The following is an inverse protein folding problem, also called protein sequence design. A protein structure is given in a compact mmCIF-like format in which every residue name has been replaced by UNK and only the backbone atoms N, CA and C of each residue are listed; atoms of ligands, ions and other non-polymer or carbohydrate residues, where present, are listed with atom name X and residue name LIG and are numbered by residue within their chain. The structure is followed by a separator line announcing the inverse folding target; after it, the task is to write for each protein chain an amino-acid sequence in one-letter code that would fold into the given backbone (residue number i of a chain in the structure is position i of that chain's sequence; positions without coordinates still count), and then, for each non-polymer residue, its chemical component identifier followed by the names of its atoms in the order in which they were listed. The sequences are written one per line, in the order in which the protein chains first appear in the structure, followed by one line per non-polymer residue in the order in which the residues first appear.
data_IF_803132348335
#
_entry.id   IF_803132348335
#
_cell.length_a   1.000
_cell.length_b   1.000
_cell.length_c   1.000
_cell.angle_alpha   90.00
_cell.angle_beta   90.00
_cell.angle_gamma   90.00
#
_symmetry.space_group_name_H-M   'P 1'
#
loop_
_entity.id
_entity.type
_entity.pdbx_description
1 polymer ?
#
# COMPACT_ATOMS: atom_id res chain seq x y z
N UNK A 1 22.19 0.38 -15.53
CA UNK A 1 20.87 -0.30 -14.37
C UNK A 1 20.51 0.08 -13.35
N UNK A 2 20.81 1.38 -13.22
CA UNK A 2 20.31 1.49 -11.57
C UNK A 2 18.75 2.98 -11.82
N UNK A 3 18.95 3.30 -13.39
CA UNK A 3 18.44 4.64 -14.20
C UNK A 3 17.04 4.41 -14.02
N UNK A 4 16.32 3.48 -14.32
CA UNK A 4 15.18 3.27 -14.49
C UNK A 4 13.96 3.32 -13.53
N UNK A 5 14.49 2.96 -12.03
CA UNK A 5 13.62 2.95 -11.12
C UNK A 5 12.79 4.41 -11.15
N UNK A 6 13.72 5.96 -11.30
CA UNK A 6 12.90 6.64 -11.02
C UNK A 6 11.48 7.29 -11.66
N UNK A 7 11.27 6.80 -12.85
CA UNK A 7 9.63 6.32 -13.90
C UNK A 7 8.81 6.09 -13.06
N UNK A 8 8.38 4.97 -13.45
CA UNK A 8 7.83 4.20 -12.40
C UNK A 8 7.21 3.93 -10.86
N UNK A 9 6.12 4.11 -10.49
CA UNK A 9 5.70 3.53 -8.74
C UNK A 9 6.54 2.06 -8.46
N UNK A 10 7.09 2.22 -7.34
CA UNK A 10 7.54 1.02 -6.78
C UNK A 10 5.95 -0.18 -6.48
N UNK A 11 6.18 -1.46 -6.83
CA UNK A 11 5.14 -1.91 -6.14
C UNK A 11 5.18 -2.50 -5.15
N UNK A 12 3.84 -2.32 -4.20
CA UNK A 12 3.94 -2.38 -2.67
C UNK A 12 3.12 -3.56 -2.84
N UNK A 13 3.57 -5.06 -1.61
CA UNK A 13 2.56 -5.83 -0.85
C UNK A 13 3.15 -5.94 0.57
N UNK A 14 1.91 -6.14 0.87
CA UNK A 14 1.94 -6.04 2.31
C UNK A 14 2.63 -7.79 2.76
N UNK A 15 3.52 -8.18 3.70
CA UNK A 15 3.97 -9.38 4.25
C UNK A 15 2.71 -9.90 5.33
N UNK A 16 2.64 -9.25 6.32
CA UNK A 16 1.71 -9.43 7.07
C UNK A 16 0.13 -9.75 6.41
N UNK A 17 -0.83 -10.08 6.78
CA UNK A 17 -2.10 -10.73 6.93
C UNK A 17 -3.04 -9.21 7.17
N UNK A 18 -3.23 -8.58 6.42
CA UNK A 18 -4.23 -7.04 6.60
C UNK A 18 -5.48 -7.09 5.51
N UNK A 19 -6.31 -6.51 6.78
CA UNK A 19 -7.48 -6.49 6.20
C UNK A 19 -8.50 -5.20 5.31
N UNK A 20 -7.87 -4.65 4.15
CA UNK A 20 -8.04 -3.32 3.72
C UNK A 20 -8.36 -3.29 2.35
N UNK A 21 -9.71 -2.22 1.99
CA UNK A 21 -9.77 -1.79 0.94
C UNK A 21 -8.51 -1.59 0.10
N UNK A 22 -8.67 -1.93 -1.27
CA UNK A 22 -7.30 -1.53 -2.04
C UNK A 22 -5.99 -2.67 -1.69
N UNK A 23 -5.83 -4.00 -1.19
CA UNK A 23 -5.52 -4.96 -0.86
C UNK A 23 -5.85 -6.21 -1.08
N UNK A 24 -5.17 -7.20 -1.71
CA UNK A 24 -5.80 -8.54 -2.06
C UNK A 24 -5.54 -9.06 -1.05
N UNK A 25 -7.08 -9.75 -0.34
CA UNK A 25 -6.84 -10.84 0.68
C UNK A 25 -6.31 -12.03 0.48
N UNK A 26 -5.81 -12.41 -1.28
CA UNK A 26 -4.97 -13.59 -1.56
C UNK A 26 -3.59 -13.26 -1.21
N UNK A 27 -3.06 -12.33 -1.40
CA UNK A 27 -1.35 -12.37 -1.83
C UNK A 27 -1.05 -10.88 -1.34
N UNK A 28 -1.31 -10.30 -0.96
CA UNK A 28 -1.28 -9.33 0.05
C UNK A 28 -0.71 -8.05 -1.12
N UNK A 29 -1.17 -8.05 -2.69
CA UNK A 29 -0.59 -7.17 -3.56
C UNK A 29 -1.61 -5.92 -3.42
N UNK A 30 -0.54 -4.85 -3.09
CA UNK A 30 -1.58 -3.35 -3.13
C UNK A 30 -2.31 -2.87 -4.65
N UNK A 31 -3.27 -2.45 -4.42
CA UNK A 31 -4.05 -1.42 -5.64
C UNK A 31 -3.21 -0.20 -5.92
N UNK A 32 -2.24 0.44 -6.62
CA UNK A 32 -1.47 1.69 -6.81
C UNK A 32 -2.60 2.50 -7.18
N UNK A 33 -3.91 2.45 -7.26
CA UNK A 33 -4.93 3.47 -7.25
C UNK A 33 -5.48 4.10 -6.44
N UNK A 34 -5.43 3.04 -5.03
CA UNK A 34 -5.87 3.21 -3.40
C UNK A 34 -4.69 4.26 -3.01
N UNK A 35 -3.66 4.45 -3.30
CA UNK A 35 -2.91 5.31 -2.54
C UNK A 35 -2.01 6.75 -3.87
N UNK A 36 -2.36 7.60 -3.28
CA UNK A 36 -1.94 9.01 -4.10
C UNK A 36 -0.52 8.67 -4.53
N UNK A 37 0.63 8.72 -4.06
CA UNK A 37 1.79 8.75 -4.10
C UNK A 37 2.19 7.99 -5.06
N UNK A 38 1.28 6.56 -5.65
CA UNK A 38 1.54 5.44 -6.57
C UNK A 38 0.85 5.30 -7.56
N UNK A 39 -0.58 6.23 -7.81
CA UNK A 39 -1.49 6.29 -8.58
C UNK A 39 -0.70 7.89 -9.20
N UNK A 40 -0.54 8.48 -9.06
CA UNK A 40 0.54 9.56 -9.60
C UNK A 40 2.22 9.99 -8.91
N UNK A 41 2.67 8.92 -9.78
CA UNK A 41 4.21 8.91 -9.49
C UNK A 41 4.91 10.26 -9.67
N UNK A 42 5.83 10.44 -8.68
CA UNK A 42 6.64 11.50 -9.11
C UNK A 42 7.67 10.94 -8.81
N UNK A 43 9.25 10.91 -9.40
CA UNK A 43 10.35 10.89 -9.10
C UNK A 43 11.28 11.44 -7.86
N UNK A 44 10.73 12.77 -7.41
CA UNK A 44 10.64 13.22 -5.80
C UNK A 44 10.40 12.60 -4.71
N UNK A 45 9.23 11.26 -5.15
CA UNK A 45 8.85 10.51 -3.87
C UNK A 45 9.30 9.83 -3.29
N UNK A 46 9.46 9.44 -2.16
CA UNK A 46 10.29 8.35 -1.24
C UNK A 46 9.26 7.08 -0.96
N UNK A 47 9.90 5.77 -0.44
CA UNK A 47 9.45 4.88 0.19
C UNK A 47 8.79 5.35 1.53
N UNK A 48 8.82 6.34 2.31
CA UNK A 48 8.05 7.09 2.90
C UNK A 48 7.39 7.38 2.81
N UNK A 49 6.96 8.55 2.02
CA UNK A 49 5.90 8.86 0.90
C UNK A 49 5.01 7.62 0.73
N UNK A 50 4.67 6.54 -0.11
CA UNK A 50 3.87 5.72 -0.17
C UNK A 50 3.71 5.22 1.59
N UNK A 51 4.56 4.86 2.69
CA UNK A 51 4.14 4.26 3.61
C UNK A 51 3.59 5.37 3.78
N UNK A 52 3.67 6.65 4.46
CA UNK A 52 2.48 7.41 5.08
C UNK A 52 1.13 7.52 4.49
N UNK A 53 1.09 7.61 2.83
CA UNK A 53 0.14 7.79 2.30
C UNK A 53 -0.67 6.53 2.74
N UNK A 54 -0.36 5.32 2.45
CA UNK A 54 -0.91 3.82 2.94
C UNK A 54 -1.58 4.02 4.65
N UNK A 55 -0.81 4.69 5.11
CA UNK A 55 -1.55 4.99 6.61
C UNK A 55 -2.53 6.13 6.64
N UNK A 56 -2.12 6.93 5.97
CA UNK A 56 -3.38 8.04 5.97
C UNK A 56 -4.68 7.51 4.86
N UNK A 57 -4.50 7.26 3.73
CA UNK A 57 -5.36 6.78 3.09
C UNK A 57 -6.63 5.31 3.04
N UNK A 58 -5.28 4.68 3.74
CA UNK A 58 -6.31 3.50 3.78
C UNK A 58 -6.19 3.01 5.64
N UNK A 59 -5.20 3.15 5.93
CA UNK A 59 -5.40 2.73 7.12
C UNK A 59 -6.54 3.88 8.07
N UNK A 60 -6.23 4.85 7.74
CA UNK A 60 -7.47 5.75 8.38
C UNK A 60 -8.89 6.24 7.93
N UNK A 61 -9.27 5.63 6.38
CA UNK A 61 -10.64 5.35 6.02
C UNK A 61 -11.34 5.08 7.23
N UNK A 62 -12.43 5.64 7.01
CA UNK A 62 -13.68 5.24 8.12
C UNK A 62 -14.15 3.87 7.91
N UNK A 63 -14.04 3.38 6.42
CA UNK A 63 -14.76 2.30 5.61
C UNK A 63 -13.29 0.97 6.20
N UNK A 64 -12.70 0.88 5.87
CA UNK A 64 -11.15 0.47 6.27
C UNK A 64 -11.40 0.04 8.10
N UNK A 65 -11.39 1.49 8.76
CA UNK A 65 -11.26 1.13 10.22
C UNK A 65 -11.84 0.07 11.19
N UNK A 66 -13.43 0.29 10.41
CA UNK A 66 -14.67 -0.57 10.75
C UNK A 66 -14.07 -2.48 10.21
N UNK A 67 -12.97 -2.72 9.63
CA UNK A 67 -12.64 -4.03 9.18
C UNK A 67 -12.39 -5.20 10.21
N UNK A 68 -12.82 -6.13 10.48
CA UNK A 68 -12.35 -7.13 11.16
C UNK A 68 -11.01 -7.48 10.86
N UNK A 69 -9.81 -7.08 11.47
CA UNK A 69 -8.43 -7.70 11.32
C UNK A 69 -8.05 -9.02 11.71
N UNK A 70 -7.30 -10.02 10.53
CA UNK A 70 -7.38 -11.06 10.46
C UNK A 70 -6.40 -10.99 12.68
N UNK A 71 -5.87 -12.46 12.40
CA UNK A 71 -5.19 -12.55 13.81
C UNK A 71 -3.83 -12.11 13.68
N UNK A 72 -2.90 -11.28 14.57
CA UNK A 72 -1.52 -10.75 14.93
C UNK A 72 -0.70 -11.96 14.46
N UNK A 73 0.32 -11.47 13.59
CA UNK A 73 1.55 -12.65 13.05
C UNK A 73 0.66 -13.67 11.77
N UNK A 74 -0.44 -13.25 11.63
CA UNK A 74 -0.40 -14.31 10.24
C UNK A 74 -0.16 -13.38 8.96
N UNK A 75 0.64 -13.98 8.05
CA UNK A 75 1.06 -14.06 6.88
C UNK A 75 0.50 -13.86 5.47
N UNK A 76 0.52 -13.65 4.53
CA UNK A 76 -0.35 -13.79 3.22
C UNK A 76 0.41 -15.10 2.30
#
# INVERSE_FOLDING_TARGET
MWSELSKEPPVVRFTTKINLNGVSQQNGLLDKRSVPSLRQWNSSYSIKTVLEDIRRHLMTAKENQKLSQPAEGTVF
#
